data_IF_002238408201
#
_entry.id   IF_002238408201
#
_cell.length_a   1.000
_cell.length_b   1.000
_cell.length_c   1.000
_cell.angle_alpha   90.00
_cell.angle_beta   90.00
_cell.angle_gamma   90.00
#
_symmetry.space_group_name_H-M   'P 1'
#
loop_
_entity.id
_entity.type
_entity.pdbx_description
1 polymer ?
#
# COMPACT_ATOMS: atom_id res chain seq x y z
N UNK A 1 -2.97 -37.93 32.68
CA UNK A 1 -3.67 -36.46 32.72
C UNK A 1 -4.88 -36.71 31.90
N UNK A 2 -4.57 -36.66 30.58
CA UNK A 2 -5.87 -36.45 29.57
C UNK A 2 -7.13 -37.67 29.62
N UNK A 3 -6.49 -38.84 29.64
CA UNK A 3 -7.70 -40.17 30.01
C UNK A 3 -8.81 -39.57 31.58
N UNK A 4 -7.82 -38.93 32.53
CA UNK A 4 -8.94 -38.70 33.55
C UNK A 4 -9.78 -37.78 33.58
N UNK A 5 -10.39 -36.77 32.34
CA UNK A 5 -10.92 -36.10 31.80
C UNK A 5 -11.72 -36.62 30.71
N UNK A 6 -11.23 -37.09 30.08
CA UNK A 6 -11.80 -37.47 28.55
C UNK A 6 -12.10 -39.18 28.55
N UNK A 7 -11.56 -39.49 29.77
CA UNK A 7 -11.44 -41.45 29.47
C UNK A 7 -11.07 -41.94 28.49
N UNK A 8 -11.28 -43.28 28.59
CA UNK A 8 -10.85 -44.52 27.39
C UNK A 8 -10.26 -44.18 25.72
N UNK A 9 -11.49 -42.63 25.47
CA UNK A 9 -11.40 -42.38 23.92
C UNK A 9 -11.50 -40.84 24.00
N UNK A 10 -10.68 -40.65 22.78
CA UNK A 10 -10.68 -38.93 22.30
C UNK A 10 -10.90 -39.02 21.20
N UNK A 11 -11.47 -37.98 20.86
CA UNK A 11 -11.59 -37.44 18.94
C UNK A 11 -10.09 -36.94 18.47
N UNK A 12 -9.33 -35.63 19.22
CA UNK A 12 -8.44 -35.08 18.72
C UNK A 12 -7.39 -35.02 19.86
N UNK A 13 -6.45 -35.64 19.48
CA UNK A 13 -4.79 -35.44 20.07
C UNK A 13 -4.10 -34.67 19.30
N UNK A 14 -2.95 -33.74 20.23
CA UNK A 14 -2.49 -32.78 19.15
C UNK A 14 -0.97 -32.33 19.79
N UNK A 15 0.45 -32.22 18.98
CA UNK A 15 1.39 -31.44 19.78
C UNK A 15 2.26 -31.17 18.54
N UNK A 16 3.33 -30.58 19.23
CA UNK A 16 3.99 -30.27 17.97
C UNK A 16 4.96 -31.72 16.94
N UNK A 17 5.53 -31.76 15.92
CA UNK A 17 6.19 -32.86 14.79
C UNK A 17 6.98 -33.68 15.99
N UNK A 18 8.12 -33.32 16.70
CA UNK A 18 9.09 -33.72 17.68
C UNK A 18 8.09 -34.40 18.58
N UNK A 19 7.11 -34.13 19.07
CA UNK A 19 6.50 -35.11 19.98
C UNK A 19 5.77 -36.49 19.26
N UNK A 20 5.51 -36.09 17.91
CA UNK A 20 4.74 -37.49 17.38
C UNK A 20 5.78 -38.90 17.88
N UNK A 21 7.10 -39.23 17.60
CA UNK A 21 8.12 -40.00 18.28
C UNK A 21 9.00 -39.61 18.94
N UNK A 22 9.37 -40.15 20.56
CA UNK A 22 8.96 -40.88 20.77
C UNK A 22 7.56 -40.79 21.79
N UNK A 23 7.16 -39.65 21.88
CA UNK A 23 6.30 -39.02 22.87
C UNK A 23 4.63 -39.48 22.89
N UNK A 24 3.94 -39.30 21.58
CA UNK A 24 3.00 -39.77 21.62
C UNK A 24 2.66 -41.40 21.28
N UNK A 25 3.59 -42.24 20.72
CA UNK A 25 3.68 -43.48 20.89
C UNK A 25 4.08 -44.02 21.91
N UNK A 26 4.51 -43.60 22.76
CA UNK A 26 4.30 -43.83 24.43
C UNK A 26 2.86 -43.84 24.87
N UNK A 27 2.60 -42.75 24.57
CA UNK A 27 1.21 -42.45 25.19
C UNK A 27 -0.28 -43.65 24.72
N UNK A 28 0.28 -43.36 23.73
CA UNK A 28 -0.94 -44.55 22.98
C UNK A 28 -0.73 -45.85 23.27
N UNK A 29 0.90 -46.76 23.49
CA UNK A 29 0.95 -47.79 24.10
C UNK A 29 0.74 -47.81 25.29
N UNK A 30 0.80 -47.05 26.12
CA UNK A 30 0.42 -47.06 27.42
C UNK A 30 -1.25 -47.28 27.68
N UNK A 31 -1.89 -45.83 27.18
CA UNK A 31 -2.96 -45.65 27.60
C UNK A 31 -3.58 -47.20 26.86
N UNK A 32 -3.56 -47.68 25.76
CA UNK A 32 -4.41 -48.81 24.94
C UNK A 32 -3.90 -50.02 25.72
N UNK A 33 -2.99 -50.02 26.31
CA UNK A 33 -2.43 -51.34 27.01
C UNK A 33 -3.50 -51.10 28.75
N UNK A 34 -3.56 -49.94 28.99
CA UNK A 34 -4.76 -49.70 30.42
C UNK A 34 -6.04 -50.48 29.81
N UNK A 35 -6.22 -49.88 29.11
CA UNK A 35 -7.97 -49.80 28.64
C UNK A 35 -8.52 -50.95 27.83
N UNK A 36 -7.40 -52.08 27.19
CA UNK A 36 -7.78 -53.16 26.40
C UNK A 36 -9.31 -53.07 26.28
N UNK A 37 -9.78 -52.29 25.52
CA UNK A 37 -11.22 -51.97 25.21
C UNK A 37 -11.55 -53.03 23.22
N UNK A 38 -9.85 -52.78 22.80
CA UNK A 38 -9.95 -53.00 21.14
C UNK A 38 -10.45 -52.03 20.50
N UNK A 39 -10.63 -50.79 21.30
CA UNK A 39 -10.89 -49.59 20.33
C UNK A 39 -9.58 -48.45 20.34
N UNK A 40 -9.17 -48.10 18.98
CA UNK A 40 -8.34 -46.52 19.61
C UNK A 40 -8.59 -45.70 20.72
N UNK A 41 -7.41 -44.81 21.11
CA UNK A 41 -7.33 -44.25 22.61
C UNK A 41 -7.78 -43.00 21.69
N UNK A 42 -6.90 -42.49 20.46
CA UNK A 42 -7.48 -41.22 19.76
C UNK A 42 -7.74 -41.88 18.47
N UNK A 43 -8.78 -40.95 17.65
CA UNK A 43 -9.09 -41.09 16.81
C UNK A 43 -8.00 -40.42 15.75
N UNK A 44 -8.05 -39.15 15.99
CA UNK A 44 -6.75 -38.13 15.31
C UNK A 44 -5.85 -37.17 15.93
N UNK A 45 -4.76 -37.87 15.50
CA UNK A 45 -3.32 -36.88 15.68
C UNK A 45 -2.96 -35.78 14.92
N UNK A 46 -3.07 -34.56 15.32
CA UNK A 46 -2.49 -33.30 14.88
C UNK A 46 -1.35 -32.88 15.17
N UNK A 47 -0.24 -33.04 14.00
CA UNK A 47 1.29 -32.48 14.61
C UNK A 47 1.48 -31.32 13.64
N UNK A 48 1.75 -30.21 14.85
CA UNK A 48 2.52 -29.24 13.79
C UNK A 48 3.78 -29.09 13.55
N UNK A 49 4.05 -28.41 12.45
CA UNK A 49 5.40 -28.20 11.70
C UNK A 49 6.65 -27.34 12.49
N UNK A 50 7.34 -27.82 12.50
CA UNK A 50 8.67 -26.65 13.14
C UNK A 50 8.43 -25.18 12.95
N UNK A 51 8.97 -24.60 13.47
CA UNK A 51 9.51 -23.24 13.25
C UNK A 51 11.52 -22.85 13.25
N UNK A 52 12.04 -22.41 12.22
CA UNK A 52 13.36 -22.68 12.32
C UNK A 52 13.20 -20.91 11.88
N UNK A 53 15.22 -21.05 12.23
CA UNK A 53 15.65 -19.68 11.90
C UNK A 53 16.49 -19.83 10.97
N UNK A 54 16.70 -19.13 9.28
CA UNK A 54 17.93 -19.38 8.42
C UNK A 54 18.06 -20.65 8.47
N UNK A 55 16.65 -21.63 8.28
CA UNK A 55 16.86 -23.08 8.02
C UNK A 55 17.16 -23.74 8.79
N UNK A 56 17.38 -23.45 10.23
CA UNK A 56 18.04 -24.25 11.54
C UNK A 56 16.56 -24.57 12.24
N UNK A 57 16.60 -25.47 12.98
CA UNK A 57 15.05 -25.44 14.03
C UNK A 57 15.82 -24.67 15.03
N UNK A 58 14.48 -23.42 15.54
CA UNK A 58 14.36 -22.93 16.72
C UNK A 58 14.63 -24.08 18.05
N UNK A 59 15.44 -23.89 18.97
CA UNK A 59 16.17 -24.20 20.17
C UNK A 59 16.80 -23.40 21.30
N UNK A 60 16.63 -23.68 22.55
CA UNK A 60 17.53 -23.50 23.34
C UNK A 60 18.67 -24.06 23.29
N UNK A 61 18.87 -25.52 22.54
CA UNK A 61 20.42 -26.02 23.08
C UNK A 61 21.16 -25.09 21.98
N UNK A 62 20.58 -24.66 20.61
CA UNK A 62 21.43 -24.20 19.45
C UNK A 62 21.17 -22.69 19.43
N UNK A 63 20.69 -22.14 20.76
CA UNK A 63 20.68 -20.61 20.93
C UNK A 63 20.60 -19.65 20.18
N UNK A 64 19.50 -20.34 19.13
CA UNK A 64 18.38 -19.72 18.49
C UNK A 64 17.38 -18.93 18.21
N UNK A 65 17.06 -18.93 19.35
CA UNK A 65 15.48 -18.83 19.87
C UNK A 65 15.26 -17.25 20.12
N UNK A 66 14.15 -17.17 19.17
CA UNK A 66 13.38 -15.25 19.83
C UNK A 66 12.22 -15.93 20.67
N UNK A 67 12.33 -15.00 21.59
CA UNK A 67 11.18 -15.08 22.65
C UNK A 67 10.16 -14.06 22.17
N UNK A 68 9.01 -14.84 22.46
CA UNK A 68 7.61 -14.16 22.14
C UNK A 68 7.80 -12.18 22.55
N UNK A 69 8.56 -12.11 23.55
CA UNK A 69 8.59 -10.60 23.76
C UNK A 69 9.45 -9.88 22.96
N UNK A 70 10.69 -10.46 22.53
CA UNK A 70 11.47 -9.89 21.50
C UNK A 70 10.79 -10.00 19.93
N UNK A 71 10.07 -11.00 19.83
CA UNK A 71 9.34 -10.90 18.42
C UNK A 71 8.54 -9.65 18.49
N UNK A 72 7.58 -9.32 19.79
CA UNK A 72 6.85 -8.04 20.00
C UNK A 72 7.30 -6.65 19.62
N UNK A 73 8.85 -6.77 20.06
CA UNK A 73 9.29 -5.72 20.11
C UNK A 73 9.52 -4.52 18.38
N UNK A 74 9.45 -6.00 17.25
CA UNK A 74 9.81 -5.67 16.24
C UNK A 74 8.51 -5.77 15.47
N UNK A 75 7.43 -6.45 15.66
CA UNK A 75 6.22 -6.60 15.14
C UNK A 75 4.98 -6.41 15.64
N UNK A 76 3.94 -6.29 15.49
CA UNK A 76 2.56 -6.13 16.49
C UNK A 76 2.04 -7.98 16.34
N UNK A 77 1.50 -8.52 17.61
CA UNK A 77 0.85 -9.53 17.73
C UNK A 77 -0.31 -9.81 16.51
N UNK A 78 -0.49 -8.87 16.01
CA UNK A 78 -1.58 -8.92 14.94
C UNK A 78 -0.85 -9.61 13.57
N UNK A 79 0.57 -9.24 13.28
CA UNK A 79 1.26 -9.36 12.14
C UNK A 79 2.15 -10.80 12.66
N UNK A 80 2.75 -11.09 13.53
CA UNK A 80 2.74 -12.58 14.03
C UNK A 80 1.54 -13.35 14.11
N UNK A 81 0.56 -13.21 13.85
CA UNK A 81 -0.44 -14.08 13.92
C UNK A 81 -0.87 -14.55 12.30
N UNK A 82 -0.90 -13.53 11.43
CA UNK A 82 -0.50 -13.33 10.17
C UNK A 82 0.35 -14.28 9.50
N UNK A 83 1.47 -13.92 10.12
CA UNK A 83 2.86 -14.55 9.53
C UNK A 83 2.44 -16.39 10.09
N UNK A 84 1.33 -16.54 10.64
CA UNK A 84 0.84 -18.32 10.76
C UNK A 84 -0.21 -18.84 10.25
N UNK A 85 -1.06 -17.94 9.91
CA UNK A 85 -2.49 -18.20 9.28
C UNK A 85 -1.67 -18.13 7.50
N UNK A 86 -0.97 -17.38 7.41
CA UNK A 86 -0.38 -17.24 5.79
C UNK A 86 0.25 -18.70 5.29
N UNK A 87 0.91 -19.31 6.22
CA UNK A 87 1.58 -20.61 6.28
C UNK A 87 0.55 -21.82 6.40
N UNK A 88 0.96 -22.94 5.82
CA UNK A 88 0.28 -24.18 6.21
C UNK A 88 0.70 -24.96 7.71
N UNK A 89 -0.11 -25.07 8.54
CA UNK A 89 -0.18 -25.39 10.17
C UNK A 89 0.96 -26.44 10.33
N UNK A 90 0.86 -27.66 9.51
CA UNK A 90 1.80 -29.33 9.32
C UNK A 90 3.26 -28.69 9.01
N UNK A 91 3.02 -27.58 8.25
CA UNK A 91 4.40 -27.93 7.47
C UNK A 91 5.32 -26.70 8.09
N UNK A 92 6.66 -26.88 8.03
CA UNK A 92 7.49 -26.58 8.70
C UNK A 92 7.90 -24.94 8.28
N UNK A 93 8.02 -24.01 9.10
CA UNK A 93 7.90 -22.14 8.83
C UNK A 93 9.37 -21.85 8.98
N UNK A 94 9.68 -20.80 8.57
CA UNK A 94 11.03 -20.29 8.19
C UNK A 94 10.69 -18.78 9.22
N UNK A 95 11.30 -18.48 10.17
CA UNK A 95 10.90 -17.08 10.96
C UNK A 95 12.11 -16.18 10.41
N UNK A 96 12.02 -15.33 9.41
CA UNK A 96 12.73 -14.81 8.69
C UNK A 96 12.11 -13.07 8.12
N UNK A 97 12.33 -12.40 8.00
CA UNK A 97 12.18 -11.10 7.67
C UNK A 97 11.22 -10.61 6.43
N UNK A 98 11.48 -11.97 5.52
CA UNK A 98 10.90 -12.09 4.35
C UNK A 98 9.09 -12.71 4.65
N UNK A 99 8.98 -13.48 5.44
CA UNK A 99 7.70 -14.28 6.21
C UNK A 99 7.17 -13.03 6.98
N UNK A 100 7.84 -12.32 8.03
CA UNK A 100 7.40 -11.02 7.93
C UNK A 100 6.48 -10.15 7.79
N UNK A 101 7.58 -9.80 6.17
CA UNK A 101 7.65 -8.76 5.64
C UNK A 101 6.27 -9.20 4.51
N UNK A 102 5.88 -10.14 4.36
CA UNK A 102 4.27 -10.75 3.73
C UNK A 102 3.57 -10.47 4.85
N UNK A 103 3.52 -11.10 5.79
CA UNK A 103 2.44 -11.18 7.25
C UNK A 103 1.71 -9.45 7.15
N UNK A 104 3.04 -8.22 7.36
CA UNK A 104 2.69 -6.88 7.56
C UNK A 104 2.26 -6.54 6.04
N UNK A 105 2.99 -7.00 4.74
CA UNK A 105 1.73 -6.93 3.20
C UNK A 105 0.55 -7.69 3.49
N UNK A 106 0.21 -8.38 3.98
CA UNK A 106 -0.95 -8.94 4.01
C UNK A 106 -2.07 -8.24 5.28
N UNK A 107 -1.53 -8.23 6.41
CA UNK A 107 -2.18 -6.85 7.15
C UNK A 107 -1.95 -5.18 6.44
N UNK A 108 -1.68 -5.31 6.01
CA UNK A 108 -1.20 -3.78 5.26
C UNK A 108 -1.98 -3.42 3.74
N UNK A 109 -2.27 -5.06 3.47
CA UNK A 109 -2.98 -5.21 1.75
C UNK A 109 -2.13 -4.40 1.18
N UNK A 110 -0.49 -3.92 0.88
CA UNK A 110 0.07 -3.39 0.31
C UNK A 110 0.14 -3.71 -1.54
N UNK A 111 -0.56 -3.03 -2.23
CA UNK A 111 0.29 -2.43 -3.32
C UNK A 111 -1.51 -1.69 -3.70
N UNK A 112 -1.31 -0.26 -3.06
CA UNK A 112 -2.19 1.43 -3.66
C UNK A 112 -0.46 1.86 -4.31
N UNK A 113 -1.24 2.33 -5.48
CA UNK A 113 0.55 3.52 -6.21
C UNK A 113 1.02 4.34 -5.38
N UNK A 114 1.73 5.13 -6.26
CA UNK A 114 2.77 5.71 -5.53
C UNK A 114 2.63 7.11 -4.55
N UNK A 115 1.16 7.28 -4.29
CA UNK A 115 0.94 8.28 -3.28
C UNK A 115 -0.25 8.26 -2.74
N UNK A 116 -0.23 6.95 -1.82
CA UNK A 116 -1.46 6.93 -0.54
C UNK A 116 -0.88 5.66 -0.19
N UNK A 117 -0.56 5.67 1.26
CA UNK A 117 -0.01 4.55 2.32
C UNK A 117 -0.97 4.09 3.40
N UNK A 118 -2.65 4.28 1.97
CA UNK A 118 -3.60 3.66 2.69
C UNK A 118 -3.49 2.18 2.44
N UNK A 119 -4.35 1.44 3.34
CA UNK A 119 -4.26 0.04 3.29
C UNK A 119 -5.41 -0.49 2.95
N UNK A 120 -5.42 -1.00 1.98
CA UNK A 120 -7.06 -1.48 1.25
C UNK A 120 -8.12 -2.55 2.25
N UNK A 121 -7.50 -2.68 3.10
CA UNK A 121 -8.72 -4.07 4.50
C UNK A 121 -8.64 -2.82 5.22
N UNK A 122 -7.87 -2.03 5.90
CA UNK A 122 -8.51 -0.21 6.75
C UNK A 122 -9.16 0.21 6.21
N UNK A 123 -8.62 1.07 4.75
CA UNK A 123 -9.72 1.85 4.48
C UNK A 123 -11.11 1.14 4.11
N UNK A 124 -11.06 0.36 3.33
CA UNK A 124 -12.55 -0.74 3.62
C UNK A 124 -13.16 -0.56 4.97
N UNK A 125 -13.08 -0.74 6.22
CA UNK A 125 -13.53 -0.97 7.45
C UNK A 125 -13.82 0.37 8.07
N UNK A 126 -12.97 1.23 7.56
CA UNK A 126 -13.00 2.76 7.62
C UNK A 126 -14.07 3.21 6.94
N UNK A 127 -14.17 3.24 5.57
CA UNK A 127 -15.35 3.69 4.98
C UNK A 127 -16.75 2.52 5.45
N UNK A 128 -16.57 1.97 5.81
CA UNK A 128 -17.78 0.93 6.50
C UNK A 128 -18.45 1.76 7.74
N UNK A 129 -17.43 1.63 8.80
CA UNK A 129 -18.13 2.70 9.42
C UNK A 129 -18.74 3.95 9.39
N UNK A 130 -18.26 4.84 8.19
CA UNK A 130 -18.62 6.49 8.07
C UNK A 130 -20.02 6.21 7.43
N UNK A 131 -20.00 4.97 6.35
CA UNK A 131 -21.19 4.98 5.87
C UNK A 131 -22.54 4.31 6.95
N UNK A 132 -22.20 3.31 7.68
CA UNK A 132 -23.15 2.90 8.90
C UNK A 132 -23.72 4.22 9.86
N UNK A 133 -23.01 5.27 9.84
CA UNK A 133 -22.91 5.91 10.64
C UNK A 133 -24.23 7.60 10.00
N UNK A 134 -23.78 7.32 8.53
CA UNK A 134 -24.44 8.38 7.81
C UNK A 134 -25.79 8.37 6.88
N UNK A 135 -25.83 7.16 6.65
CA UNK A 135 -27.29 6.69 6.03
C UNK A 135 -27.80 6.37 7.21
N UNK A 136 -28.89 6.72 6.64
CA UNK A 136 -30.63 6.25 7.61
C UNK A 136 -30.66 4.89 6.48
N UNK A 137 -31.11 3.97 7.30
CA UNK A 137 -31.45 2.78 6.71
C UNK A 137 -33.05 2.65 6.03
N UNK A 138 -32.43 2.60 4.88
CA UNK A 138 -33.63 2.93 3.65
C UNK A 138 -33.52 0.99 2.45
N UNK A 139 -34.46 0.70 2.55
CA UNK A 139 -34.45 -0.45 1.35
C UNK A 139 -34.10 0.05 -0.02
N UNK A 140 -32.98 -0.38 -0.07
CA UNK A 140 -32.99 -0.26 -1.81
C UNK A 140 -33.02 -0.92 -2.57
N UNK A 141 -33.63 -1.04 -4.02
CA UNK A 141 -33.67 -2.07 -4.61
C UNK A 141 -31.96 -2.33 -5.28
N UNK A 142 -31.86 -3.72 -5.48
CA UNK A 142 -30.14 -3.89 -6.27
C UNK A 142 -30.32 -3.32 -7.40
N UNK A 143 -29.50 -3.33 -8.04
CA UNK A 143 -28.93 -2.55 -9.22
C UNK A 143 -28.13 -4.27 -8.88
N UNK A 144 -27.46 -4.51 -10.92
CA UNK A 144 -26.37 -4.77 -11.19
C UNK A 144 -25.00 -5.06 -10.56
N UNK A 145 -24.92 -4.37 -10.29
CA UNK A 145 -23.62 -4.00 -9.95
C UNK A 145 -23.90 -4.84 -8.11
N UNK A 146 -24.87 -4.44 -7.06
CA UNK A 146 -24.83 -5.20 -6.15
C UNK A 146 -25.41 -6.74 -5.94
N UNK A 147 -26.12 -7.11 -7.18
CA UNK A 147 -25.67 -8.58 -7.53
C UNK A 147 -24.38 -9.14 -7.52
N UNK A 148 -23.86 -8.82 -8.66
CA UNK A 148 -22.32 -8.92 -8.48
C UNK A 148 -21.98 -9.27 -7.95
N UNK A 149 -21.65 -7.97 -6.59
CA UNK A 149 -21.22 -8.12 -5.42
C UNK A 149 -21.36 -9.03 -4.37
N UNK A 150 -22.87 -9.52 -4.41
CA UNK A 150 -23.36 -10.19 -3.62
C UNK A 150 -23.29 -11.99 -3.82
N UNK A 151 -23.23 -12.13 -5.12
CA UNK A 151 -22.24 -13.35 -5.57
C UNK A 151 -21.22 -13.33 -5.88
N UNK A 152 -20.22 -12.75 -5.50
CA UNK A 152 -18.70 -12.84 -5.19
C UNK A 152 -18.76 -13.22 -3.60
N UNK A 153 -19.73 -12.33 -3.05
CA UNK A 153 -19.82 -12.55 -1.31
C UNK A 153 -20.46 -13.87 -1.48
N UNK A 154 -20.95 -14.69 -1.26
CA UNK A 154 -21.35 -15.57 -1.65
C UNK A 154 -20.67 -17.13 -1.52
N UNK A 155 -19.68 -16.50 -2.96
CA UNK A 155 -18.29 -17.39 -3.74
C UNK A 155 -17.76 -17.51 -2.41
N UNK A 156 -16.91 -16.76 -2.32
CA UNK A 156 -15.86 -16.37 -1.14
C UNK A 156 -16.48 -16.98 0.33
N UNK A 157 -17.49 -17.08 0.80
CA UNK A 157 -18.43 -17.64 2.07
C UNK A 157 -17.55 -19.15 1.47
N UNK A 158 -18.44 -19.62 0.68
CA UNK A 158 -18.71 -21.28 0.57
C UNK A 158 -16.92 -21.46 0.33
N UNK A 159 -15.79 -20.54 -0.82
CA UNK A 159 -14.96 -20.97 -0.50
C UNK A 159 -14.01 -20.99 0.92
N UNK A 160 -14.56 -19.93 1.49
CA UNK A 160 -13.73 -19.77 2.89
C UNK A 160 -14.00 -21.40 4.02
N UNK A 161 -14.91 -21.63 3.70
CA UNK A 161 -16.12 -22.79 4.11
C UNK A 161 -15.15 -23.94 3.77
N UNK A 162 -14.72 -24.09 2.79
CA UNK A 162 -14.09 -25.18 1.67
C UNK A 162 -12.40 -25.49 2.01
N UNK A 163 -12.13 -24.36 1.92
CA UNK A 163 -10.49 -24.21 2.42
C UNK A 163 -10.33 -24.41 3.71
N UNK A 164 -11.08 -24.18 4.89
CA UNK A 164 -11.27 -24.57 6.54
C UNK A 164 -11.69 -25.77 6.46
N UNK A 165 -12.48 -27.04 5.78
CA UNK A 165 -12.68 -28.10 5.88
C UNK A 165 -11.83 -28.89 5.42
N UNK A 166 -10.66 -28.44 4.51
CA UNK A 166 -9.88 -28.64 3.72
C UNK A 166 -8.47 -28.83 4.98
N UNK A 167 -8.44 -29.66 5.55
CA UNK A 167 -7.43 -29.42 7.03
C UNK A 167 -6.56 -28.28 7.51
N UNK A 168 -7.79 -27.30 7.40
CA UNK A 168 -7.59 -25.87 8.16
C UNK A 168 -6.73 -25.02 7.19
N UNK A 169 -7.06 -25.31 6.27
CA UNK A 169 -6.38 -23.89 4.90
C UNK A 169 -6.26 -23.24 5.35
N UNK A 170 -6.21 -21.80 6.30
CA UNK A 170 -6.14 -20.62 6.81
C UNK A 170 -5.00 -19.75 5.95
N UNK A 171 -4.61 -20.45 4.66
CA UNK A 171 -3.97 -19.49 3.86
C UNK A 171 -5.12 -19.31 2.62
N UNK A 172 -5.50 -20.10 2.28
CA UNK A 172 -6.21 -19.65 1.13
C UNK A 172 -7.39 -19.37 1.72
N UNK A 173 -8.54 -19.38 2.58
CA UNK A 173 -9.34 -18.60 3.01
C UNK A 173 -8.64 -17.21 3.45
N UNK A 174 -7.93 -16.65 3.73
CA UNK A 174 -7.28 -15.37 3.66
C UNK A 174 -6.87 -14.92 2.20
N UNK A 175 -6.55 -15.79 1.43
CA UNK A 175 -6.44 -15.11 -0.35
C UNK A 175 -7.87 -15.02 -0.76
N UNK A 176 -9.13 -15.33 0.04
CA UNK A 176 -10.54 -15.75 -0.68
C UNK A 176 -11.18 -14.39 0.17
N UNK A 177 -10.44 -14.19 1.18
CA UNK A 177 -10.85 -12.91 2.42
C UNK A 177 -10.64 -11.68 1.70
N UNK A 178 -9.18 -11.72 0.86
CA UNK A 178 -8.56 -10.80 0.72
C UNK A 178 -9.34 -9.96 -0.71
N UNK A 179 -9.41 -11.25 -1.50
CA UNK A 179 -10.40 -10.99 -2.67
C UNK A 179 -11.41 -10.26 -2.75
N UNK A 180 -12.21 -10.94 -1.63
CA UNK A 180 -13.54 -9.96 -1.52
C UNK A 180 -13.50 -8.49 -1.10
N UNK A 181 -12.56 -8.37 -0.05
CA UNK A 181 -12.05 -6.75 0.35
C UNK A 181 -12.06 -5.79 -0.88
N UNK A 182 -11.03 -6.48 -2.10
CA UNK A 182 -10.93 -5.76 -2.68
C UNK A 182 -12.21 -5.15 -3.71
N UNK A 183 -12.73 -6.38 -4.22
CA UNK A 183 -14.31 -6.72 -4.56
C UNK A 183 -15.12 -5.29 -4.08
N UNK A 184 -14.87 -5.00 -2.67
CA UNK A 184 -16.08 -4.73 -2.22
C UNK A 184 -15.03 -3.28 -2.35
N UNK A 185 -13.95 -2.67 -1.87
CA UNK A 185 -13.70 -1.90 -2.54
C UNK A 185 -13.59 -0.92 -3.66
N UNK A 186 -13.60 -1.66 -4.79
CA UNK A 186 -14.30 -1.50 -6.22
C UNK A 186 -15.19 -0.94 -6.36
N UNK A 187 -16.18 -2.11 -5.66
CA UNK A 187 -17.50 -1.50 -5.54
C UNK A 187 -18.09 0.17 -5.04
N UNK A 188 -17.02 0.15 -3.74
CA UNK A 188 -17.57 1.54 -3.03
C UNK A 188 -17.14 2.67 -3.73
N UNK A 189 -16.00 2.62 -4.84
CA UNK A 189 -15.51 3.38 -5.85
C UNK A 189 -16.36 3.80 -6.76
N UNK A 190 -16.56 2.45 -7.32
CA UNK A 190 -17.63 3.27 -8.46
C UNK A 190 -19.14 3.31 -8.01
N UNK A 191 -19.64 2.77 -6.82
CA UNK A 191 -20.87 3.05 -6.40
C UNK A 191 -20.79 4.36 -5.21
N UNK A 192 -19.92 5.28 -5.06
CA UNK A 192 -19.20 6.33 -4.28
C UNK A 192 -20.12 7.34 -3.77
N UNK A 193 -21.47 7.39 -4.80
CA UNK A 193 -22.28 8.25 -4.53
C UNK A 193 -23.62 7.76 -3.94
N UNK A 194 -23.85 6.54 -3.81
CA UNK A 194 -25.07 5.67 -3.39
C UNK A 194 -24.45 4.31 -2.96
N UNK A 195 -24.11 3.91 -2.16
CA UNK A 195 -23.43 2.12 -2.07
C UNK A 195 -24.15 1.78 -0.91
N UNK A 196 -24.78 0.70 -1.52
CA UNK A 196 -25.81 -0.14 -0.34
C UNK A 196 -25.16 -0.70 0.75
N UNK A 197 -25.08 0.02 1.87
CA UNK A 197 -24.72 0.26 3.06
C UNK A 197 -24.90 -1.08 3.79
N UNK A 198 -26.55 -1.89 3.60
CA UNK A 198 -26.44 -3.37 4.41
C UNK A 198 -25.54 -4.30 4.15
N UNK A 199 -25.64 -4.34 2.36
CA UNK A 199 -24.87 -5.36 1.60
C UNK A 199 -23.29 -5.75 1.70
N UNK A 200 -22.76 -4.22 2.13
CA UNK A 200 -21.16 -3.92 2.27
C UNK A 200 -21.12 -4.04 3.90
N UNK A 201 -22.37 -4.29 4.77
CA UNK A 201 -22.05 -3.88 6.61
C UNK A 201 -21.92 -5.24 6.63
N UNK A 202 -23.19 -6.25 5.96
CA UNK A 202 -22.72 -8.13 6.07
C UNK A 202 -21.69 -8.29 5.35
N UNK A 203 -21.13 -7.96 4.67
CA UNK A 203 -19.91 -8.02 4.27
C UNK A 203 -18.32 -8.33 5.32
N UNK A 204 -18.67 -6.45 6.06
CA UNK A 204 -17.90 -6.58 7.26
C UNK A 204 -17.81 -7.51 8.44
N UNK A 205 -18.85 -7.32 8.26
CA UNK A 205 -19.22 -8.35 9.78
C UNK A 205 -19.06 -9.74 9.46
N UNK A 206 -18.98 -10.51 8.46
CA UNK A 206 -18.81 -11.52 8.11
C UNK A 206 -17.07 -11.56 8.24
N UNK A 207 -16.21 -10.90 7.33
CA UNK A 207 -14.67 -10.54 7.16
C UNK A 207 -14.30 -10.74 8.67
N UNK A 208 -15.24 -9.88 9.91
CA UNK A 208 -14.53 -9.31 11.18
C UNK A 208 -15.07 -10.89 11.73
N UNK A 209 -16.13 -11.40 11.37
CA UNK A 209 -16.31 -12.68 12.33
C UNK A 209 -15.24 -13.80 11.91
N UNK A 210 -14.30 -13.77 10.28
CA UNK A 210 -13.74 -15.03 10.41
C UNK A 210 -12.16 -14.72 10.93
N UNK A 211 -11.89 -13.35 11.04
CA UNK A 211 -10.79 -12.55 11.94
C UNK A 211 -10.88 -12.82 13.26
N UNK A 212 -11.82 -12.68 13.86
CA UNK A 212 -12.10 -13.18 15.12
C UNK A 212 -11.71 -14.61 15.32
N UNK A 213 -12.20 -15.57 14.40
CA UNK A 213 -11.93 -16.81 14.39
C UNK A 213 -10.19 -17.49 14.20
N UNK A 214 -9.96 -16.61 13.59
CA UNK A 214 -8.55 -16.40 13.40
C UNK A 214 -7.60 -15.84 14.76
N UNK A 215 -8.39 -14.96 15.92
CA UNK A 215 -8.00 -14.40 16.64
C UNK A 215 -7.13 -13.17 15.87
N UNK A 216 -7.21 -12.28 14.78
CA UNK A 216 -6.42 -11.33 14.39
C UNK A 216 -7.42 -9.90 14.64
N UNK A 217 -8.97 -10.26 14.91
CA UNK A 217 -10.04 -9.13 15.20
C UNK A 217 -9.91 -8.58 16.99
N UNK A 218 -10.72 -7.82 17.28
CA UNK A 218 -10.19 -7.03 18.33
C UNK A 218 -11.51 -7.71 19.55
N UNK A 219 -10.98 -7.44 20.77
CA UNK A 219 -12.15 -8.37 21.69
C UNK A 219 -13.34 -7.28 22.16
N UNK A 220 -13.67 -6.19 21.46
CA UNK A 220 -14.22 -5.25 21.79
C UNK A 220 -14.91 -4.56 20.66
N UNK A 221 -14.74 -4.86 19.27
CA UNK A 221 -15.12 -4.03 18.33
C UNK A 221 -16.58 -5.36 17.21
N UNK A 222 -17.73 -4.53 17.09
CA UNK A 222 -18.69 -4.64 16.19
C UNK A 222 -17.99 -4.97 14.68
N UNK A 223 -17.07 -4.55 14.33
CA UNK A 223 -16.62 -4.40 12.79
C UNK A 223 -14.78 -3.78 12.88
N UNK A 224 -14.09 -4.63 11.85
CA UNK A 224 -12.73 -4.27 11.54
C UNK A 224 -11.44 -4.66 12.57
N UNK A 225 -10.76 -3.61 12.75
CA UNK A 225 -9.52 -3.45 13.47
C UNK A 225 -9.55 -2.44 14.23
N UNK A 226 -8.63 -2.40 15.28
CA UNK A 226 -8.18 -1.14 16.07
C UNK A 226 -6.99 -0.64 15.42
N UNK A 227 -6.93 0.71 15.73
CA UNK A 227 -5.76 1.29 15.83
C UNK A 227 -4.82 0.67 16.52
N UNK A 228 -3.87 -0.16 16.27
CA UNK A 228 -2.82 -0.40 17.43
C UNK A 228 -2.34 0.54 17.96
N UNK A 229 -2.20 0.63 19.67
CA UNK A 229 -2.02 0.78 20.22
C UNK A 229 -3.25 1.63 21.33
N UNK A 230 -4.24 0.88 21.56
CA UNK A 230 -5.19 1.60 22.82
C UNK A 230 -6.41 0.35 23.24
N UNK A 231 -5.80 -0.61 23.92
CA UNK A 231 -6.61 -1.43 24.34
C UNK A 231 -7.98 -1.11 25.08
N UNK A 232 -8.08 0.35 24.90
CA UNK A 232 -9.73 1.02 25.78
C UNK A 232 -10.12 1.66 24.33
N UNK A 233 -10.05 1.95 23.26
CA UNK A 233 -10.88 2.16 22.24
C UNK A 233 -11.92 2.10 22.39
N UNK A 234 -12.74 1.39 22.41
CA UNK A 234 -13.98 1.61 22.76
C UNK A 234 -15.47 2.79 22.88
N UNK A 235 -14.44 3.25 24.41
CA UNK A 235 -15.04 4.27 24.77
C UNK A 235 -14.32 5.83 24.29
N UNK A 236 -13.69 5.72 23.61
CA UNK A 236 -12.91 7.46 23.05
C UNK A 236 -13.45 7.33 21.66
N UNK A 237 -13.53 6.59 20.73
CA UNK A 237 -14.21 6.94 19.52
C UNK A 237 -16.06 7.68 20.03
N UNK A 238 -16.24 6.78 20.68
CA UNK A 238 -17.67 7.50 21.24
C UNK A 238 -18.17 8.40 21.83
N UNK A 239 -17.02 8.97 22.56
CA UNK A 239 -17.11 10.06 23.41
C UNK A 239 -16.55 11.11 22.60
N UNK A 240 -15.47 11.26 21.23
CA UNK A 240 -14.90 12.09 20.24
C UNK A 240 -15.87 12.30 19.08
N UNK A 241 -16.43 11.32 18.49
CA UNK A 241 -16.91 11.13 17.50
C UNK A 241 -17.88 12.26 16.83
N UNK A 242 -18.65 12.41 18.10
CA UNK A 242 -19.42 13.73 18.07
C UNK A 242 -19.06 15.07 17.92
N UNK A 243 -18.37 15.44 18.35
CA UNK A 243 -17.55 16.61 18.80
C UNK A 243 -16.89 16.52 16.73
N UNK A 244 -16.34 15.98 16.36
CA UNK A 244 -15.66 15.84 15.28
C UNK A 244 -16.82 16.20 13.94
N UNK A 245 -17.90 15.51 14.07
CA UNK A 245 -19.05 15.23 13.32
C UNK A 245 -19.06 16.77 12.74
N UNK A 246 -19.40 17.79 14.21
CA UNK A 246 -19.72 19.06 14.32
C UNK A 246 -18.48 19.78 13.54
N UNK A 247 -17.53 19.28 13.07
CA UNK A 247 -15.99 20.11 13.13
C UNK A 247 -16.13 19.51 11.80
N UNK A 248 -16.79 19.34 10.94
CA UNK A 248 -16.67 18.46 9.72
C UNK A 248 -17.77 19.33 9.00
N UNK A 249 -19.02 19.20 9.83
CA UNK A 249 -19.90 19.94 9.52
C UNK A 249 -19.84 21.22 9.54
N UNK A 250 -19.22 21.85 10.07
CA UNK A 250 -18.84 23.85 10.05
C UNK A 250 -17.88 24.13 9.07
N UNK A 251 -16.48 22.91 8.93
CA UNK A 251 -15.73 22.84 8.02
C UNK A 251 -16.37 23.13 6.70
N UNK A 252 -17.76 21.94 6.20
CA UNK A 252 -18.41 22.15 4.81
C UNK A 252 -19.06 23.48 5.12
N UNK A 253 -19.82 23.34 5.91
CA UNK A 253 -20.32 24.71 5.89
C UNK A 253 -19.30 26.44 5.16
N UNK A 254 -18.20 26.21 5.91
CA UNK A 254 -17.23 27.19 5.82
C UNK A 254 -16.86 26.99 4.35
N UNK A 255 -16.75 26.74 3.92
CA UNK A 255 -16.08 25.42 2.83
C UNK A 255 -17.40 26.19 1.44
N UNK A 256 -17.91 25.91 1.83
CA UNK A 256 -19.24 26.07 0.79
C UNK A 256 -19.44 27.85 0.64
N UNK A 257 -19.92 28.63 1.87
CA UNK A 257 -19.64 29.97 1.71
C UNK A 257 -18.01 30.62 1.35
N UNK A 258 -17.28 29.89 1.42
CA UNK A 258 -15.61 30.51 0.55
C UNK A 258 -15.80 30.26 -0.81
N UNK A 259 -16.48 29.60 -1.04
CA UNK A 259 -16.22 29.08 -2.66
C UNK A 259 -17.05 30.32 -3.29
N UNK A 260 -18.28 30.29 -2.65
CA UNK A 260 -19.33 31.53 -3.51
C UNK A 260 -18.98 32.95 -3.22
N UNK A 261 -17.58 33.57 -1.79
CA UNK A 261 -17.38 34.56 -2.03
C UNK A 261 -15.52 34.68 -2.48
N UNK A 262 -15.53 33.54 -3.07
CA UNK A 262 -13.90 33.05 -3.77
C UNK A 262 -12.94 33.82 -2.45
N UNK A 263 -13.23 33.38 -1.41
CA UNK A 263 -11.83 33.68 -0.44
C UNK A 263 -11.18 32.50 -0.22
N UNK A 264 -9.53 33.29 -0.95
CA UNK A 264 -9.26 32.38 -0.82
C UNK A 264 -8.15 32.01 0.68
N UNK A 265 -8.55 32.59 1.14
CA UNK A 265 -8.07 32.66 2.49
C UNK A 265 -8.34 31.53 3.52
N UNK A 266 -9.77 31.61 3.52
CA UNK A 266 -11.01 30.98 4.24
C UNK A 266 -10.76 29.28 3.56
N UNK A 267 -10.60 29.32 2.04
CA UNK A 267 -10.43 27.83 1.42
C UNK A 267 -8.90 27.11 1.99
N UNK A 268 -8.08 28.25 2.91
CA UNK A 268 -6.48 27.86 2.79
C UNK A 268 -6.50 27.31 4.13
N UNK A 269 -7.38 28.00 4.92
CA UNK A 269 -7.61 27.66 6.48
C UNK A 269 -8.79 26.45 6.33
N UNK A 270 -9.33 26.31 5.72
CA UNK A 270 -10.24 24.93 5.80
C UNK A 270 -9.15 23.61 5.58
N UNK A 271 -8.65 23.63 4.39
CA UNK A 271 -7.55 22.98 3.76
C UNK A 271 -6.57 22.68 4.62
N UNK A 272 -5.84 23.48 5.89
CA UNK A 272 -5.00 22.99 7.11
C UNK A 272 -5.82 22.74 8.18
N UNK A 273 -6.70 22.95 8.35
CA UNK A 273 -7.80 22.28 9.43
C UNK A 273 -7.90 20.71 8.91
N UNK A 274 -8.02 20.47 7.79
CA UNK A 274 -8.13 18.82 7.02
C UNK A 274 -6.68 18.21 7.02
N UNK A 275 -5.58 18.68 6.34
CA UNK A 275 -4.49 18.20 5.81
C UNK A 275 -3.75 18.37 7.02
N UNK A 276 -3.04 19.28 7.81
CA UNK A 276 -2.35 19.28 8.72
C UNK A 276 -2.79 19.50 10.40
N UNK A 277 -3.56 20.35 10.78
CA UNK A 277 -4.51 20.04 11.94
C UNK A 277 -4.92 18.80 12.44
N UNK A 278 -5.99 18.23 11.98
CA UNK A 278 -6.53 17.03 12.52
C UNK A 278 -5.85 15.92 12.43
N UNK A 279 -5.14 15.68 10.98
CA UNK A 279 -3.86 14.27 11.34
C UNK A 279 -3.55 14.23 12.66
N UNK A 280 -3.05 15.65 13.48
CA UNK A 280 -2.09 15.28 14.56
C UNK A 280 -2.60 14.66 15.72
N UNK A 281 -3.79 14.92 15.59
CA UNK A 281 -5.31 14.12 16.52
C UNK A 281 -5.47 12.83 15.95
N UNK A 282 -5.20 12.54 15.02
CA UNK A 282 -5.65 10.80 14.37
C UNK A 282 -6.94 10.99 13.92
N UNK A 283 -7.14 12.27 13.15
CA UNK A 283 -8.65 12.35 12.41
C UNK A 283 -8.01 13.04 10.87
N UNK A 284 -8.66 11.83 10.18
CA UNK A 284 -8.63 12.15 8.46
C UNK A 284 -9.74 12.47 8.29
N UNK A 285 -9.96 13.68 7.08
CA UNK A 285 -11.12 14.01 6.22
C UNK A 285 -10.64 13.77 4.87
N UNK A 286 -11.79 13.07 4.45
CA UNK A 286 -11.51 13.28 2.88
C UNK A 286 -12.95 13.42 2.37
N UNK A 287 -12.77 14.50 0.72
CA UNK A 287 -14.03 15.25 0.56
C UNK A 287 -14.65 14.12 -0.62
N UNK A 288 -15.49 13.86 -0.98
CA UNK A 288 -16.13 13.56 -2.02
C UNK A 288 -17.11 13.79 -2.39
N UNK A 289 -17.74 14.21 -4.04
CA UNK A 289 -18.95 14.53 -4.09
C UNK A 289 -20.16 13.54 -3.85
N UNK A 290 -21.43 14.27 -3.74
CA UNK A 290 -22.67 13.53 -3.47
C UNK A 290 -23.35 13.73 -5.03
N UNK A 291 -24.11 12.67 -5.09
CA UNK A 291 -25.36 12.72 -5.82
C UNK A 291 -25.54 14.08 -6.50
N UNK A 292 -26.01 15.10 -5.20
CA UNK A 292 -26.77 16.58 -5.46
C UNK A 292 -25.07 17.18 -5.87
N UNK A 293 -24.17 17.03 -6.30
CA UNK A 293 -22.85 17.63 -6.95
C UNK A 293 -22.75 18.43 -5.68
N UNK A 294 -23.07 18.31 -4.04
CA UNK A 294 -22.33 18.93 -2.83
C UNK A 294 -21.44 17.98 -2.51
N UNK A 295 -20.13 18.69 -2.50
CA UNK A 295 -18.97 18.31 -1.62
C UNK A 295 -19.37 17.99 -0.37
N UNK A 296 -19.46 16.65 0.00
CA UNK A 296 -19.30 16.47 1.34
C UNK A 296 -18.31 15.58 1.86
N UNK A 297 -17.44 15.54 3.58
CA UNK A 297 -16.61 15.27 3.66
C UNK A 297 -16.79 13.73 4.71
N UNK A 298 -15.89 12.68 4.14
CA UNK A 298 -15.73 11.30 5.21
C UNK A 298 -15.02 11.49 6.20
N UNK A 299 -15.22 10.72 7.64
CA UNK A 299 -14.51 10.98 8.86
C UNK A 299 -13.82 9.65 8.91
N UNK A 300 -12.48 9.31 9.09
CA UNK A 300 -11.77 8.47 9.32
C UNK A 300 -10.80 8.71 11.23
N UNK A 301 -10.94 7.79 11.44
CA UNK A 301 -9.97 7.64 12.73
C UNK A 301 -8.97 7.04 12.23
N UNK A 302 -7.47 7.55 12.46
CA UNK A 302 -6.43 6.70 12.03
C UNK A 302 -5.17 7.08 13.19
N UNK A 303 -4.31 6.14 13.28
CA UNK A 303 -3.57 6.08 14.40
C UNK A 303 -2.46 7.23 13.92
N UNK A 304 -2.81 8.17 14.66
CA UNK A 304 -1.39 9.65 14.94
C UNK A 304 -0.43 9.20 13.92
N UNK A 305 0.66 8.10 14.33
CA UNK A 305 1.41 8.05 14.37
C UNK A 305 1.57 7.39 12.78
N UNK A 306 0.44 6.77 12.27
CA UNK A 306 0.12 6.47 10.65
C UNK A 306 0.17 7.77 10.08
N UNK A 307 -0.88 8.62 10.84
CA UNK A 307 -0.87 9.67 9.65
C UNK A 307 0.37 10.88 9.54
N UNK A 308 0.97 10.58 10.52
CA UNK A 308 2.08 11.62 10.70
C UNK A 308 3.25 10.99 9.48
N UNK A 309 3.56 9.88 9.85
CA UNK A 309 4.49 9.14 8.52
C UNK A 309 4.02 9.19 7.51
N UNK A 310 2.78 9.36 6.72
CA UNK A 310 2.16 9.72 5.47
C UNK A 310 2.30 11.24 5.36
N UNK A 311 2.19 11.87 6.31
CA UNK A 311 2.95 13.35 5.98
C UNK A 311 4.03 13.74 5.36
N UNK A 312 4.68 13.27 6.22
CA UNK A 312 6.49 12.86 6.22
C UNK A 312 6.99 12.36 5.06
N UNK A 313 6.29 11.20 4.46
CA UNK A 313 6.43 11.23 3.11
C UNK A 313 5.77 11.58 1.64
N UNK A 314 5.11 12.81 2.18
CA UNK A 314 4.19 13.48 0.59
C UNK A 314 5.01 14.84 1.29
N UNK A 315 5.63 15.19 1.93
CA UNK A 315 6.25 16.01 2.16
C UNK A 315 7.69 15.76 1.53
N UNK A 316 8.36 14.67 1.64
CA UNK A 316 9.21 14.18 0.91
C UNK A 316 9.43 13.87 -0.61
N UNK A 317 8.24 13.11 -0.89
CA UNK A 317 7.96 13.34 -2.29
C UNK A 317 7.26 14.51 -3.12
N UNK A 318 7.00 15.99 -2.26
CA UNK A 318 6.26 16.70 -2.60
C UNK A 318 8.17 17.77 -2.81
N UNK A 319 9.26 17.63 -2.12
CA UNK A 319 10.41 17.94 -2.40
C UNK A 319 11.15 17.39 -3.12
N UNK A 320 10.98 16.07 -3.34
CA UNK A 320 11.58 15.91 -4.42
C UNK A 320 11.32 15.96 -5.93
N UNK A 321 9.99 16.32 -5.96
CA UNK A 321 9.24 16.44 -7.17
C UNK A 321 9.79 18.21 -7.33
N UNK A 322 10.09 19.20 -6.31
CA UNK A 322 10.62 20.22 -6.38
C UNK A 322 11.81 20.42 -6.67
N UNK A 323 12.82 19.85 -5.94
CA UNK A 323 14.21 19.65 -7.17
C UNK A 323 14.33 19.27 -7.88
N UNK A 324 13.64 18.09 -8.49
CA UNK A 324 13.57 17.80 -9.90
C UNK A 324 13.53 18.81 -10.94
N UNK A 325 12.21 19.71 -10.37
CA UNK A 325 11.58 20.57 -11.50
C UNK A 325 12.97 21.88 -11.31
N UNK A 326 13.40 21.93 -10.32
CA UNK A 326 14.76 23.05 -10.04
C UNK A 326 15.65 23.13 -10.85
N UNK A 327 16.02 21.04 -10.99
CA UNK A 327 17.08 20.51 -12.00
C UNK A 327 16.84 20.81 -13.52
N UNK A 328 15.65 20.17 -13.77
CA UNK A 328 15.71 20.30 -15.09
C UNK A 328 15.45 21.82 -15.56
N UNK A 329 15.04 22.83 -14.54
CA UNK A 329 14.49 24.45 -15.06
C UNK A 329 16.24 24.88 -15.39
N UNK A 330 16.95 24.72 -14.47
CA UNK A 330 18.41 24.67 -14.31
C UNK A 330 19.34 24.06 -15.74
N UNK A 331 19.25 23.04 -15.99
CA UNK A 331 19.37 22.32 -17.04
C UNK A 331 19.00 22.51 -18.23
N UNK A 332 17.76 23.38 -18.73
CA UNK A 332 17.30 23.61 -19.82
C UNK A 332 18.11 25.28 -19.68
N UNK A 333 18.32 26.17 -18.47
CA UNK A 333 18.74 27.10 -18.86
C UNK A 333 19.97 27.58 -19.07
N UNK A 334 20.98 25.84 -18.29
CA UNK A 334 22.88 26.33 -19.20
C UNK A 334 22.66 25.79 -20.41
N UNK A 335 21.43 24.98 -20.90
CA UNK A 335 21.50 24.14 -22.43
C UNK A 335 21.15 25.65 -23.43
N UNK A 336 19.91 26.16 -22.69
CA UNK A 336 19.77 27.51 -23.67
C UNK A 336 20.66 28.33 -23.93
N UNK A 337 21.57 28.94 -22.69
CA UNK A 337 22.72 29.52 -22.48
C UNK A 337 24.15 29.17 -23.37
N UNK A 338 24.10 28.05 -23.18
CA UNK A 338 24.89 27.17 -24.13
C UNK A 338 24.38 27.65 -25.90
N UNK A 339 23.76 27.22 -26.03
CA UNK A 339 22.59 27.34 -27.35
C UNK A 339 22.95 28.65 -27.84
N UNK A 340 22.81 29.95 -26.84
CA UNK A 340 23.18 31.32 -27.35
C UNK A 340 24.25 31.58 -27.78
N UNK A 341 25.72 31.19 -26.84
CA UNK A 341 26.93 31.70 -27.11
C UNK A 341 27.49 30.63 -28.03
N UNK A 342 26.63 29.34 -28.84
CA UNK A 342 27.20 28.59 -29.85
C UNK A 342 26.75 29.94 -31.13
N UNK A 343 25.38 30.53 -31.03
CA UNK A 343 24.72 31.17 -31.77
C UNK A 343 25.14 32.34 -32.45
N UNK A 344 25.82 33.06 -31.34
CA UNK A 344 26.84 34.32 -31.32
C UNK A 344 28.15 34.26 -32.16
N UNK A 345 28.40 32.84 -32.54
CA UNK A 345 29.95 32.75 -33.49
C UNK A 345 29.45 32.69 -34.85
N UNK A 346 30.40 34.04 -35.52
CA UNK A 346 29.95 34.02 -37.05
C UNK A 346 30.23 33.12 -37.66
N UNK A 347 29.55 32.92 -38.97
CA UNK A 347 29.76 32.21 -39.87
C UNK A 347 30.93 31.64 -40.63
N UNK A 348 31.37 32.79 -40.50
CA UNK A 348 33.01 33.31 -41.47
C UNK A 348 34.11 32.75 -40.33
N UNK A 349 33.95 32.94 -39.20
CA UNK A 349 35.07 32.51 -38.27
C UNK A 349 35.10 31.17 -37.83
N UNK A 350 34.12 30.51 -38.31
CA UNK A 350 33.64 29.13 -37.73
C UNK A 350 34.16 27.99 -37.75
N UNK A 351 35.13 27.89 -38.88
CA UNK A 351 36.13 27.08 -39.19
C UNK A 351 37.79 27.79 -39.40
N UNK A 352 38.01 28.97 -39.06
CA UNK A 352 39.32 29.58 -39.62
C UNK A 352 39.81 29.32 -38.12
N UNK A 353 39.07 28.91 -36.55
CA UNK A 353 39.72 28.82 -35.28
C UNK A 353 40.13 27.29 -35.26
N UNK A 354 39.60 26.43 -36.62
CA UNK A 354 39.86 24.99 -36.33
C UNK A 354 41.85 24.86 -37.17
N UNK A 355 42.37 25.43 -37.04
CA UNK A 355 43.81 25.39 -37.69
C UNK A 355 44.72 24.24 -37.50
N UNK A 356 43.98 23.09 -36.40
CA UNK A 356 44.75 21.89 -35.99
C UNK A 356 44.10 21.09 -37.18
N UNK A 357 43.12 21.23 -38.32
CA UNK A 357 42.54 20.21 -38.59
C UNK A 357 42.42 20.93 -40.30
N UNK A 358 42.46 22.23 -40.41
CA UNK A 358 42.14 22.77 -42.01
C UNK A 358 43.47 23.62 -41.91
N UNK A 359 44.25 23.62 -43.80
CA UNK A 359 45.46 24.60 -43.68
C UNK A 359 45.19 24.83 -44.86
N UNK A 360 43.95 25.91 -45.56
CA UNK A 360 43.59 26.80 -46.04
C UNK A 360 42.04 26.98 -46.44
N UNK A 361 41.26 28.34 -46.75
CA UNK A 361 40.10 28.78 -46.49
C UNK A 361 40.01 29.21 -47.51
N UNK A 362 38.64 29.66 -47.92
CA UNK A 362 37.77 30.10 -49.10
C UNK A 362 37.47 31.51 -48.66
N UNK A 363 37.33 32.50 -49.43
CA UNK A 363 37.07 33.39 -49.22
C UNK A 363 35.64 34.05 -48.40
N UNK A 364 34.42 32.77 -47.62
CA UNK A 364 33.54 32.42 -47.35
C UNK A 364 34.54 31.68 -45.65
N UNK A 365 35.50 31.50 -45.51
CA UNK A 365 36.06 30.88 -44.32
C UNK A 365 35.95 29.38 -44.35
N UNK A 366 35.23 29.12 -45.27
CA UNK A 366 35.15 27.46 -45.41
C UNK A 366 36.43 26.53 -45.78
N UNK A 367 36.65 25.33 -45.04
CA UNK A 367 38.50 24.71 -45.34
C UNK A 367 37.82 24.12 -46.70
N UNK A 368 39.11 24.32 -47.23
CA UNK A 368 39.50 23.83 -48.76
C UNK A 368 40.38 22.93 -48.66
N UNK A 369 41.62 22.72 -47.68
CA UNK A 369 42.58 21.38 -47.67
C UNK A 369 42.61 21.07 -45.91
N UNK A 370 42.77 19.83 -45.80
CA UNK A 370 43.40 19.22 -44.76
C UNK A 370 44.95 19.99 -44.00
N UNK A 371 44.69 19.52 -42.91
CA UNK A 371 46.07 19.39 -41.73
C UNK A 371 47.49 19.13 -42.64
N UNK A 372 47.18 18.44 -43.61
CA UNK A 372 48.52 17.95 -44.47
C UNK A 372 48.48 18.74 -45.96
N UNK A 373 47.67 19.67 -46.12
CA UNK A 373 47.68 20.12 -46.87
C UNK A 373 46.77 19.62 -48.41
N UNK A 374 46.11 18.64 -48.37
CA UNK A 374 45.54 18.10 -49.27
C UNK A 374 44.27 18.84 -50.00
N UNK A 375 43.65 18.48 -50.85
CA UNK A 375 42.28 19.28 -51.12
C UNK A 375 41.01 17.96 -50.59
N UNK A 376 39.92 18.82 -49.75
CA UNK A 376 39.18 18.03 -49.13
C UNK A 376 38.16 17.32 -50.18
N UNK A 377 38.16 16.24 -49.57
CA UNK A 377 36.66 15.07 -51.00
C UNK A 377 35.63 15.91 -50.81
N UNK A 378 35.08 15.93 -51.82
CA UNK A 378 33.81 16.22 -52.25
C UNK A 378 32.77 15.95 -51.48
N UNK A 379 32.62 15.00 -50.49
CA UNK A 379 31.81 14.09 -49.67
C UNK A 379 31.71 14.67 -48.30
N UNK A 380 33.14 15.41 -47.90
CA UNK A 380 33.58 16.18 -46.41
C UNK A 380 33.15 17.43 -47.13
N UNK A 381 33.33 18.54 -48.01
CA UNK A 381 32.55 19.88 -48.42
C UNK A 381 31.68 19.36 -48.42
N UNK A 382 30.77 18.76 -48.66
CA UNK A 382 29.19 18.62 -48.51
C UNK A 382 28.78 18.37 -47.35
N UNK A 383 29.56 18.03 -46.06
CA UNK A 383 29.18 17.97 -45.06
C UNK A 383 29.52 19.43 -44.24
N UNK A 384 30.36 19.99 -44.63
CA UNK A 384 30.96 21.15 -44.05
C UNK A 384 29.91 22.35 -44.21
N UNK A 385 29.75 22.48 -45.66
CA UNK A 385 28.61 23.35 -46.23
C UNK A 385 27.26 23.17 -45.75
N UNK A 386 26.82 22.04 -45.23
CA UNK A 386 25.86 21.60 -44.35
C UNK A 386 25.55 22.28 -42.68
N UNK A 387 26.54 22.09 -41.88
CA UNK A 387 27.40 22.80 -41.29
C UNK A 387 26.80 24.55 -41.26
N UNK A 388 28.16 25.11 -42.11
CA UNK A 388 27.53 26.31 -42.20
C UNK A 388 26.36 27.34 -42.73
N UNK A 389 25.58 26.51 -43.60
CA UNK A 389 24.17 26.65 -43.86
C UNK A 389 23.59 26.21 -42.13
N UNK A 390 23.49 25.94 -41.39
CA UNK A 390 22.50 25.62 -40.30
C UNK A 390 23.38 26.48 -39.14
N UNK A 391 24.90 26.64 -39.44
CA UNK A 391 25.11 27.89 -38.02
C UNK A 391 24.96 29.33 -38.55
N UNK A 392 24.65 29.52 -40.15
CA UNK A 392 24.24 30.90 -40.82
C UNK A 392 23.14 30.95 -40.23
N UNK A 393 22.33 29.82 -40.24
CA UNK A 393 20.64 30.64 -39.88
C UNK A 393 20.53 30.70 -38.88
N UNK A 394 21.24 30.29 -37.67
CA UNK A 394 21.49 30.07 -36.15
C UNK A 394 21.55 31.91 -35.82
N UNK A 395 23.29 31.90 -36.90
CA UNK A 395 23.41 33.45 -36.78
C UNK A 395 22.61 34.46 -36.92
N UNK A 396 21.97 33.95 -37.91
CA UNK A 396 20.97 35.42 -38.50
C UNK A 396 19.92 35.43 -37.66
N UNK A 397 19.23 34.82 -36.93
CA UNK A 397 17.84 34.93 -36.38
C UNK A 397 18.29 35.66 -34.44
N UNK A 398 19.94 34.99 -34.68
CA UNK A 398 20.61 35.71 -33.15
C UNK A 398 20.76 37.38 -33.19
N UNK A 399 20.75 37.50 -34.41
CA UNK A 399 21.31 39.22 -34.96
C UNK A 399 20.06 39.19 -35.23
N UNK A 400 18.83 39.31 -35.58
CA UNK A 400 17.57 39.75 -35.86
C UNK A 400 16.74 39.98 -34.57
N UNK A 401 17.27 39.06 -33.68
CA UNK A 401 16.66 39.66 -31.98
C UNK A 401 17.10 40.73 -30.85
N UNK A 402 18.39 41.28 -31.78
CA UNK A 402 19.24 42.03 -31.28
C UNK A 402 19.13 43.60 -31.64
N UNK A 403 18.16 43.55 -32.54
CA UNK A 403 18.20 44.93 -33.35
C UNK A 403 16.54 45.12 -33.41
N UNK A 404 16.01 45.09 -32.04
CA UNK A 404 14.90 45.08 -31.58
C UNK A 404 14.83 45.59 -30.00
#
# INVERSE_FOLDING_TARGET
>A
MASSLIGAQMDIHSGGYDLKFPHHDNEMAQSEAYYDTGRPWVHYFLHSGHLTISGCKMSKSLKNFITIKEALTRNTWRQLRFAFLLHSWKETLDYSDNTMSDAIQYEKFANVWPDTTQTPLREFFLTVKDLIRTSDASIVKWTQKEHQLNQKFQESIDSVDTSLCDNIDTRSACEHIRRLIAASNSYLQECSQSPNVTLITNISVYITNIFDIFGVGAKDQTIGFTSDGAEAGGNREAIVMPFLEIIADLREKLRSKAMDLKDKELLRICDELRDEILPEVGVRLEDYESVAGVTKTRLKLVDRQTLMKEREERLKVEENKRLEKERKAEEKRLADAKRAEESKVCPLDMFTAETDKYSAFDSKGMPTHDSDGKELAKSALKKLSKLYAIQEKKHNECVKCKAV
#
